data_IF_065771601564
#
_entry.id   IF_065771601564
#
_cell.length_a   1.000
_cell.length_b   1.000
_cell.length_c   1.000
_cell.angle_alpha   90.00
_cell.angle_beta   90.00
_cell.angle_gamma   90.00
#
_symmetry.space_group_name_H-M   'P 1'
#
loop_
_entity.id
_entity.type
_entity.pdbx_description
1 polymer ?
#
# COMPACT_ATOMS: atom_id res chain seq x y z
N UNK A 1 -5.72 -25.00 -24.73
CA UNK A 1 -5.71 -24.11 -23.33
C UNK A 1 -5.83 -22.89 -23.66
N UNK A 2 -7.02 -22.52 -23.93
CA UNK A 2 -7.79 -20.83 -24.01
C UNK A 2 -6.78 -19.81 -23.82
N UNK A 3 -6.49 -19.02 -24.50
CA UNK A 3 -5.82 -17.82 -24.08
C UNK A 3 -6.11 -17.02 -23.00
N UNK A 4 -7.41 -17.13 -22.33
CA UNK A 4 -8.22 -16.80 -21.64
C UNK A 4 -7.99 -17.48 -20.14
N UNK A 5 -8.09 -18.89 -20.15
CA UNK A 5 -7.17 -20.00 -19.00
C UNK A 5 -5.55 -19.49 -18.73
N UNK A 6 -4.63 -19.36 -19.61
CA UNK A 6 -3.42 -19.27 -19.38
C UNK A 6 -2.93 -17.99 -18.69
N UNK A 7 -4.11 -16.91 -19.46
CA UNK A 7 -4.07 -15.41 -18.17
C UNK A 7 -4.21 -15.75 -17.20
N UNK A 8 -5.29 -16.26 -16.86
CA UNK A 8 -5.68 -16.21 -15.25
C UNK A 8 -4.49 -16.85 -14.55
N UNK A 9 -3.72 -18.52 -15.19
CA UNK A 9 -2.96 -18.81 -14.68
C UNK A 9 -1.68 -17.76 -14.41
N UNK A 10 -1.53 -16.96 -14.75
CA UNK A 10 -0.19 -16.23 -15.26
C UNK A 10 -0.10 -15.31 -14.49
N UNK A 11 -1.57 -14.49 -14.26
CA UNK A 11 -1.95 -13.37 -13.09
C UNK A 11 -2.14 -14.41 -11.91
N UNK A 12 -2.71 -15.29 -11.68
CA UNK A 12 -2.65 -16.04 -10.00
C UNK A 12 -1.47 -16.01 -9.52
N UNK A 13 -0.06 -16.28 -10.47
CA UNK A 13 1.22 -16.34 -10.06
C UNK A 13 1.59 -14.79 -9.74
N UNK A 14 1.17 -14.33 -10.59
CA UNK A 14 1.73 -13.16 -10.57
C UNK A 14 1.23 -12.23 -9.24
N UNK A 15 0.27 -12.17 -9.12
CA UNK A 15 -0.67 -11.46 -8.21
C UNK A 15 -0.81 -12.25 -6.55
N UNK A 16 -0.50 -13.48 -6.53
CA UNK A 16 -0.57 -14.27 -5.35
C UNK A 16 -1.90 -14.55 -4.98
N UNK A 17 -3.18 -14.19 -5.50
CA UNK A 17 -4.50 -14.69 -5.44
C UNK A 17 -5.32 -16.26 -5.57
N UNK A 18 -4.18 -16.69 -6.22
CA UNK A 18 -4.27 -18.16 -6.27
C UNK A 18 -6.00 -18.27 -7.02
N UNK A 19 -6.60 -19.29 -6.53
CA UNK A 19 -8.18 -19.50 -6.99
C UNK A 19 -8.98 -18.31 -7.07
N UNK A 20 -8.90 -17.37 -6.88
CA UNK A 20 -9.53 -15.66 -6.50
C UNK A 20 -9.45 -15.24 -8.15
N UNK A 21 -7.97 -15.13 -8.05
CA UNK A 21 -7.91 -15.21 -9.53
C UNK A 21 -8.73 -14.66 -10.52
N UNK A 22 -9.07 -15.94 -11.06
CA UNK A 22 -10.56 -16.22 -11.99
C UNK A 22 -11.76 -15.04 -11.64
N UNK A 23 -12.24 -15.58 -10.03
CA UNK A 23 -13.18 -14.74 -9.93
C UNK A 23 -12.71 -13.12 -10.06
N UNK A 24 -11.55 -12.71 -9.95
CA UNK A 24 -11.19 -11.14 -10.10
C UNK A 24 -11.28 -10.68 -11.77
N UNK A 25 -11.01 -11.72 -12.46
CA UNK A 25 -10.68 -11.78 -13.95
C UNK A 25 -12.19 -11.54 -14.61
N UNK A 26 -13.40 -12.61 -13.80
CA UNK A 26 -14.10 -12.83 -14.01
C UNK A 26 -15.08 -11.15 -14.33
N UNK A 27 -14.87 -10.80 -13.05
CA UNK A 27 -15.77 -9.28 -12.52
C UNK A 27 -15.22 -8.39 -13.23
N UNK A 28 -13.92 -8.20 -13.64
CA UNK A 28 -13.51 -7.29 -14.64
C UNK A 28 -13.74 -7.41 -15.98
N UNK A 29 -13.59 -8.86 -16.21
CA UNK A 29 -13.98 -8.94 -17.75
C UNK A 29 -15.74 -8.45 -18.03
N UNK A 30 -16.94 -8.97 -17.17
CA UNK A 30 -18.00 -9.34 -17.00
C UNK A 30 -18.52 -7.49 -17.28
N UNK A 31 -17.36 -6.85 -16.71
CA UNK A 31 -17.50 -5.28 -16.57
C UNK A 31 -16.98 -4.63 -17.74
N UNK A 32 -16.29 -5.29 -18.50
CA UNK A 32 -15.35 -4.74 -19.89
C UNK A 32 -16.98 -5.22 -20.99
N UNK A 33 -17.25 -6.19 -20.75
CA UNK A 33 -18.25 -6.73 -21.63
C UNK A 33 -20.15 -5.90 -21.53
N UNK A 34 -20.02 -5.27 -20.34
CA UNK A 34 -21.39 -5.01 -19.93
C UNK A 34 -21.22 -3.32 -20.27
N UNK A 35 -19.98 -2.74 -20.64
CA UNK A 35 -19.63 -1.54 -21.31
C UNK A 35 -20.49 -0.96 -22.20
N UNK A 36 -21.72 0.19 -22.27
CA UNK A 36 -22.61 0.28 -23.17
C UNK A 36 -21.97 0.58 -24.35
N UNK A 37 -20.99 1.10 -24.68
CA UNK A 37 -20.24 1.36 -26.02
C UNK A 37 -19.26 0.18 -26.35
N UNK A 38 -19.37 -0.57 -25.49
CA UNK A 38 -18.12 -1.82 -25.63
C UNK A 38 -17.10 -0.99 -25.35
N UNK A 39 -15.92 -1.62 -25.79
CA UNK A 39 -14.29 -1.41 -25.96
C UNK A 39 -13.98 -0.05 -26.31
N UNK A 40 -14.73 0.48 -27.36
CA UNK A 40 -14.65 1.90 -28.07
C UNK A 40 -14.77 3.27 -27.03
N UNK A 41 -16.42 2.90 -26.32
CA UNK A 41 -17.03 3.52 -25.18
C UNK A 41 -15.54 3.82 -23.93
N UNK A 42 -14.89 2.67 -23.58
CA UNK A 42 -13.82 2.49 -22.92
C UNK A 42 -12.47 3.32 -23.57
N UNK A 43 -11.84 3.14 -24.82
CA UNK A 43 -11.43 4.05 -25.27
C UNK A 43 -12.04 5.11 -25.44
N UNK A 44 -12.82 5.89 -25.19
CA UNK A 44 -13.23 7.51 -25.47
C UNK A 44 -12.95 7.92 -23.76
N UNK A 45 -13.29 6.83 -22.68
CA UNK A 45 -13.58 7.37 -21.67
C UNK A 45 -11.79 7.31 -20.87
N UNK A 46 -10.99 6.39 -21.53
CA UNK A 46 -9.41 6.49 -21.26
C UNK A 46 -8.89 7.89 -21.66
N UNK A 47 -9.56 8.07 -23.23
CA UNK A 47 -9.11 9.01 -23.75
C UNK A 47 -9.49 10.52 -23.25
N UNK A 48 -10.40 10.81 -22.43
CA UNK A 48 -10.72 11.53 -21.32
C UNK A 48 -9.87 12.22 -20.69
N UNK A 49 -9.26 10.94 -20.26
CA UNK A 49 -8.60 10.91 -18.98
C UNK A 49 -7.07 11.17 -19.51
N UNK A 50 -6.79 11.21 -20.84
CA UNK A 50 -5.00 11.51 -20.76
C UNK A 50 -4.75 10.08 -20.94
N UNK A 51 -5.58 9.02 -21.26
CA UNK A 51 -4.56 7.76 -20.89
C UNK A 51 -4.98 6.98 -22.72
N UNK A 52 -5.19 7.78 -23.59
CA UNK A 52 -5.43 7.28 -25.00
C UNK A 52 -4.38 6.38 -25.21
N UNK A 53 -3.39 6.68 -25.19
CA UNK A 53 -2.20 6.12 -25.74
C UNK A 53 -1.88 4.90 -25.17
N UNK A 54 -2.26 4.52 -23.82
CA UNK A 54 -2.18 3.54 -23.47
C UNK A 54 -3.26 2.57 -23.48
N UNK A 55 -4.56 2.99 -23.36
CA UNK A 55 -5.71 2.11 -24.16
C UNK A 55 -5.28 1.27 -25.29
N UNK A 56 -5.52 2.20 -26.40
CA UNK A 56 -4.93 1.89 -27.48
C UNK A 56 -3.20 0.96 -27.95
N UNK A 57 -2.41 1.06 -27.07
CA UNK A 57 -1.22 0.12 -26.46
C UNK A 57 -1.83 -0.96 -26.70
N UNK A 58 -2.35 -1.32 -25.11
CA UNK A 58 -3.57 -2.55 -24.81
C UNK A 58 -4.12 -3.26 -25.60
N UNK A 59 -4.97 -2.91 -26.79
CA UNK A 59 -5.80 -3.17 -27.98
C UNK A 59 -4.55 -3.65 -29.01
N UNK A 60 -3.40 -3.30 -29.14
CA UNK A 60 -2.76 -3.89 -30.15
C UNK A 60 -1.93 -5.51 -30.02
N UNK A 61 -2.29 -6.60 -30.85
CA UNK A 61 -2.08 -8.10 -30.84
C UNK A 61 -0.05 -7.69 -30.93
N UNK A 62 0.58 -8.37 -30.14
CA UNK A 62 1.94 -9.02 -30.58
C UNK A 62 3.52 -7.70 -29.57
N UNK A 63 2.84 -6.87 -28.66
CA UNK A 63 3.53 -5.65 -28.27
C UNK A 63 2.80 -5.75 -26.78
N UNK A 64 3.66 -6.11 -25.64
CA UNK A 64 3.49 -5.62 -24.69
C UNK A 64 2.17 -4.49 -23.87
N UNK A 65 1.39 -4.89 -23.20
CA UNK A 65 0.65 -3.52 -22.98
C UNK A 65 1.78 -2.47 -22.18
N UNK A 66 1.41 -1.29 -22.17
CA UNK A 66 1.73 0.03 -21.17
C UNK A 66 1.39 -0.14 -19.73
N UNK A 67 2.00 -0.24 -18.97
CA UNK A 67 1.87 -0.68 -17.64
C UNK A 67 1.01 0.99 -17.17
N UNK A 68 0.16 1.19 -16.32
CA UNK A 68 -0.69 1.91 -15.88
C UNK A 68 -0.87 1.88 -14.05
N UNK A 69 -1.02 3.20 -13.98
CA UNK A 69 -1.06 3.40 -12.45
C UNK A 69 -2.24 3.43 -11.89
N UNK A 70 -2.52 3.02 -10.60
CA UNK A 70 -3.61 2.84 -9.88
C UNK A 70 -4.09 4.33 -10.21
N UNK A 71 -3.32 5.51 -9.80
CA UNK A 71 -3.87 7.23 -9.95
C UNK A 71 -4.75 7.38 -11.16
N UNK A 72 -4.02 6.73 -11.85
CA UNK A 72 -4.59 6.88 -13.91
C UNK A 72 -5.61 6.15 -14.12
N UNK A 73 -6.21 5.00 -13.60
CA UNK A 73 -6.97 4.65 -13.65
C UNK A 73 -8.38 4.50 -12.51
N UNK A 74 -7.92 5.25 -11.12
CA UNK A 74 -9.28 6.64 -10.89
C UNK A 74 -9.50 7.77 -11.58
N UNK A 75 -8.67 8.33 -12.08
CA UNK A 75 -8.92 9.34 -13.05
C UNK A 75 -9.88 8.75 -14.35
N UNK A 76 -9.34 7.84 -14.77
CA UNK A 76 -10.15 7.40 -16.15
C UNK A 76 -11.81 7.10 -15.15
N UNK A 77 -11.66 5.89 -14.48
CA UNK A 77 -12.88 4.99 -14.11
C UNK A 77 -13.70 5.50 -12.98
N UNK A 78 -12.97 6.45 -12.67
CA UNK A 78 -13.63 7.14 -11.23
C UNK A 78 -13.63 6.14 -9.42
N UNK A 79 -13.76 7.08 -8.94
CA UNK A 79 -14.03 6.14 -7.06
C UNK A 79 -15.47 5.47 -7.29
N UNK A 80 -16.60 5.69 -7.99
CA UNK A 80 -17.60 4.91 -8.34
C UNK A 80 -17.94 3.62 -8.69
N UNK A 81 -17.04 3.35 -9.71
CA UNK A 81 -16.93 2.39 -10.88
C UNK A 81 -15.60 1.05 -10.15
N UNK A 82 -14.82 1.86 -9.72
CA UNK A 82 -13.59 0.82 -9.05
C UNK A 82 -14.17 0.37 -7.35
N UNK A 83 -14.54 1.52 -6.69
CA UNK A 83 -15.23 0.60 -5.55
C UNK A 83 -16.51 -0.46 -5.69
N UNK A 84 -17.51 -0.11 -6.76
CA UNK A 84 -18.61 -1.17 -7.07
C UNK A 84 -17.74 -2.81 -7.15
N UNK A 85 -16.29 -2.77 -8.11
CA UNK A 85 -15.75 -3.62 -9.00
C UNK A 85 -14.90 -4.29 -7.59
N UNK A 86 -14.63 -3.28 -6.90
CA UNK A 86 -14.05 -3.66 -5.76
C UNK A 86 -14.47 -4.40 -4.64
N UNK A 87 -15.57 -4.21 -4.96
CA UNK A 87 -16.81 -5.08 -3.41
C UNK A 87 -17.03 -6.15 -4.45
N UNK A 88 -17.55 -6.28 -5.71
CA UNK A 88 -18.21 -7.48 -6.57
C UNK A 88 -16.41 -8.38 -6.47
N UNK A 89 -15.68 -8.09 -6.72
CA UNK A 89 -14.96 -8.87 -6.18
C UNK A 89 -13.71 -9.52 -5.04
N UNK A 90 -14.26 -8.66 -3.80
CA UNK A 90 -14.18 -9.13 -2.63
C UNK A 90 -12.73 -9.04 -2.03
N UNK A 91 -12.53 -7.45 -2.99
CA UNK A 91 -11.03 -7.24 -2.48
C UNK A 91 -11.43 -5.54 -1.81
N UNK A 92 -10.90 -5.09 -1.00
CA UNK A 92 -10.55 -3.51 -0.82
C UNK A 92 -10.13 -2.93 -1.76
N UNK A 93 -11.03 -1.49 -1.43
CA UNK A 93 -10.77 -0.43 -2.90
C UNK A 93 -9.32 -0.60 -3.46
N UNK A 94 -8.02 -0.56 -1.90
CA UNK A 94 -6.81 -0.27 -2.50
C UNK A 94 -6.17 -1.44 -2.94
N UNK A 95 -6.54 -2.47 -2.62
CA UNK A 95 -6.14 -4.22 -3.61
C UNK A 95 -7.03 -4.20 -4.57
N UNK A 96 -7.96 -3.73 -5.29
CA UNK A 96 -8.32 -4.20 -6.23
C UNK A 96 -8.01 -3.04 -7.27
N UNK A 97 -7.40 -1.71 -7.17
CA UNK A 97 -7.01 -0.60 -7.82
C UNK A 97 -5.54 -1.40 -8.21
N UNK A 98 -4.72 -2.57 -7.31
CA UNK A 98 -3.45 -2.56 -7.39
C UNK A 98 -3.73 -3.80 -8.93
N UNK A 99 -4.58 -4.43 -8.26
CA UNK A 99 -5.01 -5.76 -9.15
C UNK A 99 -5.54 -5.54 -10.45
N UNK A 100 -6.32 -4.35 -10.84
CA UNK A 100 -6.70 -3.83 -12.02
C UNK A 100 -5.87 -3.30 -12.61
N UNK A 101 -4.37 -2.49 -12.31
CA UNK A 101 -3.77 -2.22 -13.16
C UNK A 101 -2.66 -3.10 -13.70
N UNK A 102 -2.87 -4.48 -13.30
CA UNK A 102 -2.15 -6.03 -14.08
C UNK A 102 -2.98 -6.21 -14.65
N UNK A 103 -4.49 -6.38 -14.32
CA UNK A 103 -5.04 -7.43 -15.36
C UNK A 103 -5.81 -6.80 -16.14
N UNK A 104 -6.10 -5.32 -16.55
CA UNK A 104 -7.37 -4.61 -17.07
C UNK A 104 -6.45 -4.36 -18.56
N UNK A 105 -5.08 -4.37 -18.94
CA UNK A 105 -4.61 -3.83 -19.99
C UNK A 105 -4.66 -5.79 -20.90
N UNK A 106 -4.55 -6.35 -19.64
CA UNK A 106 -3.96 -7.72 -20.51
C UNK A 106 -5.64 -8.46 -20.69
N UNK A 107 -6.85 -8.38 -20.27
CA UNK A 107 -7.74 -8.31 -20.30
C UNK A 107 -8.73 -7.45 -21.84
N UNK A 108 -8.21 -6.85 -22.09
CA UNK A 108 -8.54 -5.45 -23.10
C UNK A 108 -7.66 -6.11 -24.38
N UNK A 109 -6.31 -6.57 -23.78
CA UNK A 109 -5.64 -7.32 -25.03
C UNK A 109 -6.20 -8.44 -25.92
N UNK A 110 -6.74 -9.50 -24.65
CA UNK A 110 -7.73 -10.76 -25.16
C UNK A 110 -8.85 -10.71 -25.77
N UNK A 111 -9.62 -9.45 -25.36
CA UNK A 111 -11.22 -8.88 -25.55
C UNK A 111 -11.00 -8.41 -27.48
N UNK A 112 -9.49 -7.84 -27.34
CA UNK A 112 -9.59 -6.87 -29.01
C UNK A 112 -8.59 -8.31 -30.38
N UNK A 113 -8.52 -9.36 -29.69
CA UNK A 113 -7.99 -10.63 -30.49
C UNK A 113 -9.23 -10.64 -31.73
N UNK A 114 -8.88 -11.03 -32.63
CA UNK A 114 -9.87 -11.56 -33.88
C UNK A 114 -10.48 -13.25 -33.49
N UNK A 115 -11.45 -13.61 -33.39
CA UNK A 115 -11.78 -14.92 -33.72
C UNK A 115 -11.06 -15.70 -34.35
N UNK A 116 -10.40 -16.49 -34.10
CA UNK A 116 -10.06 -17.43 -35.06
C UNK A 116 -10.76 -18.09 -35.88
N UNK A 117 -11.02 -18.04 -37.05
CA UNK A 117 -12.40 -19.37 -37.49
C UNK A 117 -11.81 -20.79 -37.47
N UNK A 118 -12.77 -20.94 -36.45
CA UNK A 118 -12.11 -23.21 -37.00
C UNK A 118 -11.49 -23.66 -38.12
N UNK A 119 -10.84 -24.58 -37.77
CA UNK A 119 -10.35 -24.91 -38.77
C UNK A 119 -11.52 -25.50 -39.56
N UNK A 120 -11.32 -24.77 -40.96
CA UNK A 120 -12.49 -25.70 -42.44
C UNK A 120 -11.88 -27.32 -42.89
N UNK A 121 -12.52 -28.18 -43.03
CA UNK A 121 -12.66 -29.15 -43.28
C UNK A 121 -12.99 -28.78 -45.01
N UNK A 122 -12.04 -29.51 -45.74
CA UNK A 122 -12.53 -29.11 -47.22
C UNK A 122 -13.00 -29.62 -47.58
N UNK A 123 -14.27 -28.33 -47.95
CA UNK A 123 -15.78 -28.96 -48.79
C UNK A 123 -15.37 -28.81 -50.01
N UNK A 124 -15.49 -30.19 -50.73
CA UNK A 124 -15.91 -30.25 -52.07
C UNK A 124 -16.64 -29.38 -52.89
N UNK A 125 -16.66 -29.34 -54.22
CA UNK A 125 -17.18 -28.07 -55.32
C UNK A 125 -18.82 -29.07 -55.50
N UNK A 126 -19.47 -28.36 -55.26
CA UNK A 126 -20.99 -28.73 -55.66
C UNK A 126 -21.73 -27.38 -56.09
N UNK A 127 -21.71 -27.63 -57.61
CA UNK A 127 -22.57 -26.32 -58.11
C UNK A 127 -24.11 -25.83 -57.91
N UNK A 128 -24.16 -24.54 -58.08
CA UNK A 128 -25.38 -23.79 -59.19
C UNK A 128 -26.47 -23.64 -58.52
N UNK A 129 -27.27 -22.63 -58.63
CA UNK A 129 -26.97 -21.20 -59.65
C UNK A 129 -27.39 -19.99 -59.20
N UNK A 130 -26.60 -18.73 -59.93
CA UNK A 130 -27.30 -17.28 -59.57
C UNK A 130 -28.81 -17.21 -59.58
N UNK A 131 -29.55 -16.23 -59.34
CA UNK A 131 -30.48 -15.53 -60.30
C UNK A 131 -29.91 -14.29 -60.18
N UNK A 132 -30.19 -13.42 -61.21
CA UNK A 132 -29.49 -11.84 -61.52
C UNK A 132 -30.88 -10.78 -61.47
N UNK A 133 -30.25 -9.66 -60.63
CA UNK A 133 -30.82 -8.19 -60.89
C UNK A 133 -32.13 -7.75 -60.63
N UNK A 134 -32.44 -6.57 -61.20
CA UNK A 134 -31.42 -5.47 -61.31
C UNK A 134 -31.26 -4.34 -60.14
N UNK A 135 -30.89 -3.37 -60.27
CA UNK A 135 -30.71 -1.99 -59.95
C UNK A 135 -31.41 -0.67 -61.08
N UNK A 136 -31.69 0.06 -60.28
CA UNK A 136 -31.90 1.74 -61.04
C UNK A 136 -33.03 2.61 -59.43
N UNK A 137 -32.47 3.77 -59.36
CA UNK A 137 -31.29 5.19 -59.88
C UNK A 137 -32.17 6.41 -59.43
N UNK A 138 -31.26 7.12 -58.96
CA UNK A 138 -31.58 8.55 -59.05
C UNK A 138 -32.52 8.97 -57.90
N UNK A 139 -31.99 10.45 -57.67
CA UNK A 139 -31.80 11.56 -57.94
C UNK A 139 -31.56 12.95 -56.38
N UNK A 140 -30.49 13.41 -56.49
CA UNK A 140 -30.65 15.39 -56.35
C UNK A 140 -31.16 16.01 -55.06
N UNK A 141 -30.30 16.51 -54.49
CA UNK A 141 -30.31 18.32 -54.46
C UNK A 141 -30.85 18.88 -52.83
N UNK A 142 -30.11 19.32 -52.13
CA UNK A 142 -29.86 20.54 -51.41
C UNK A 142 -30.76 21.04 -49.83
N UNK A 143 -30.70 22.30 -48.97
CA UNK A 143 -29.74 22.98 -48.38
C UNK A 143 -29.62 23.87 -47.06
N UNK A 144 -29.15 24.22 -46.62
CA UNK A 144 -29.10 24.99 -45.96
C UNK A 144 -29.97 25.76 -44.97
N UNK A 145 -29.61 26.05 -43.52
CA UNK A 145 -29.46 27.65 -42.60
C UNK A 145 -28.80 27.78 -41.28
N UNK A 146 -28.66 28.81 -41.27
CA UNK A 146 -27.41 29.42 -40.28
C UNK A 146 -28.37 30.03 -39.02
N UNK A 147 -27.32 30.25 -37.84
CA UNK A 147 -27.86 31.42 -36.91
C UNK A 147 -28.02 31.29 -35.78
N UNK A 148 -27.61 30.87 -34.21
CA UNK A 148 -27.33 31.40 -32.98
C UNK A 148 -26.58 31.23 -32.24
N UNK A 149 -25.28 31.81 -32.37
CA UNK A 149 -24.00 31.59 -31.93
C UNK A 149 -23.95 33.08 -30.76
N UNK A 150 -24.46 33.79 -30.69
CA UNK A 150 -24.13 34.77 -29.73
C UNK A 150 -24.34 34.85 -27.76
N UNK A 151 -25.78 34.59 -27.77
CA UNK A 151 -26.56 34.11 -26.52
C UNK A 151 -26.32 32.98 -26.06
N UNK A 152 -25.38 32.35 -25.64
CA UNK A 152 -25.37 30.91 -25.55
C UNK A 152 -23.60 31.06 -24.70
N UNK A 153 -22.68 31.95 -25.25
CA UNK A 153 -21.21 32.32 -24.98
C UNK A 153 -21.11 33.04 -23.83
N UNK A 154 -22.38 34.07 -23.20
CA UNK A 154 -22.59 34.97 -21.98
C UNK A 154 -22.96 33.84 -21.12
N UNK A 155 -23.66 33.29 -21.00
CA UNK A 155 -24.08 32.22 -20.10
C UNK A 155 -22.83 31.29 -19.55
N UNK A 156 -22.12 30.73 -19.94
CA UNK A 156 -20.82 30.19 -19.81
C UNK A 156 -19.78 30.81 -19.30
N UNK A 157 -19.44 32.06 -19.09
CA UNK A 157 -18.80 33.07 -18.96
C UNK A 157 -19.36 33.26 -17.25
N UNK A 158 -20.56 33.45 -16.93
CA UNK A 158 -21.04 33.50 -15.67
C UNK A 158 -20.86 32.32 -14.83
N UNK A 159 -21.34 31.16 -15.41
CA UNK A 159 -20.94 29.74 -15.00
C UNK A 159 -19.33 29.40 -14.56
N UNK A 160 -18.43 29.62 -15.05
CA UNK A 160 -16.68 29.49 -15.23
C UNK A 160 -16.76 30.40 -13.64
N UNK A 161 -17.18 31.01 -13.59
CA UNK A 161 -16.57 32.16 -12.38
C UNK A 161 -17.48 31.49 -11.00
N UNK A 162 -18.90 31.18 -11.15
CA UNK A 162 -19.43 30.49 -9.75
C UNK A 162 -18.56 29.32 -9.54
N UNK A 163 -18.43 28.42 -10.07
CA UNK A 163 -17.81 27.45 -9.84
C UNK A 163 -16.39 27.40 -9.53
N UNK A 164 -15.70 28.69 -10.31
CA UNK A 164 -13.99 28.83 -9.81
C UNK A 164 -13.93 29.65 -8.15
N UNK A 165 -15.12 30.26 -7.70
CA UNK A 165 -15.22 30.72 -6.70
C UNK A 165 -15.65 29.54 -5.37
N UNK A 166 -16.27 28.77 -5.72
CA UNK A 166 -16.68 27.65 -5.42
C UNK A 166 -16.23 26.45 -5.23
N UNK A 167 -14.69 26.46 -5.96
CA UNK A 167 -13.41 25.41 -6.07
C UNK A 167 -12.76 25.96 -5.26
N UNK A 168 -12.42 27.60 -4.69
CA UNK A 168 -11.23 27.96 -4.17
C UNK A 168 -12.06 28.67 -2.92
N UNK A 169 -13.26 28.69 -2.34
CA UNK A 169 -13.50 27.91 -1.26
C UNK A 169 -13.29 26.30 -0.37
N UNK A 170 -13.45 25.67 -1.60
CA UNK A 170 -13.54 24.07 -1.11
C UNK A 170 -11.86 23.52 -1.04
N UNK A 171 -11.26 24.55 -1.54
CA UNK A 171 -9.57 24.44 -1.53
C UNK A 171 -8.78 25.23 -0.47
N UNK A 172 -9.60 26.17 0.15
CA UNK A 172 -9.13 26.89 1.59
C UNK A 172 -10.19 26.23 2.83
N UNK A 173 -11.04 25.49 2.65
CA UNK A 173 -11.32 24.93 3.86
C UNK A 173 -10.67 23.65 4.50
N UNK A 174 -9.49 22.99 3.68
CA UNK A 174 -8.95 21.59 3.47
C UNK A 174 -7.89 21.75 4.62
N UNK A 175 -7.74 22.79 5.43
CA UNK A 175 -6.90 22.58 6.72
C UNK A 175 -7.20 21.66 8.08
N UNK A 176 -7.07 20.40 7.55
CA UNK A 176 -7.64 19.65 8.86
C UNK A 176 -5.76 19.77 9.76
N UNK A 177 -6.14 20.82 10.61
CA UNK A 177 -5.34 20.38 11.93
C UNK A 177 -5.52 18.79 12.69
N UNK A 178 -5.14 17.79 11.79
CA UNK A 178 -5.03 16.68 12.42
C UNK A 178 -3.99 15.97 12.70
N UNK A 179 -4.08 16.44 14.48
CA UNK A 179 -3.06 15.68 15.29
C UNK A 179 -4.03 13.63 15.26
N UNK A 180 -3.53 12.90 14.86
CA UNK A 180 -4.36 11.57 15.04
C UNK A 180 -4.37 11.59 16.55
N UNK A 181 -5.37 11.70 17.34
CA UNK A 181 -5.93 11.07 18.77
C UNK A 181 -6.61 9.95 17.87
N UNK A 182 -5.56 8.61 17.93
CA UNK A 182 -6.35 7.40 18.02
C UNK A 182 -7.68 7.35 18.64
N UNK A 183 -9.02 7.69 17.37
CA UNK A 183 -10.31 7.09 17.58
C UNK A 183 -10.21 5.60 17.78
N UNK A 184 -9.80 5.65 19.04
CA UNK A 184 -9.95 4.41 19.63
C UNK A 184 -11.57 3.60 19.52
N UNK A 185 -11.88 3.07 18.84
CA UNK A 185 -13.18 2.64 18.69
C UNK A 185 -13.68 1.73 20.14
N UNK A 186 -15.08 2.41 20.42
CA UNK A 186 -15.21 2.17 21.81
C UNK A 186 -15.64 0.63 22.36
N UNK A 187 -15.05 0.09 21.19
CA UNK A 187 -15.78 -1.65 21.50
C UNK A 187 -14.69 -2.33 21.24
N UNK A 188 -13.24 -1.95 21.43
CA UNK A 188 -11.65 -2.62 21.13
C UNK A 188 -11.36 -3.20 21.84
N UNK A 189 -10.93 -4.47 22.36
CA UNK A 189 -10.19 -4.43 23.75
C UNK A 189 -9.22 -4.01 24.41
N UNK A 190 -8.79 -3.66 25.36
CA UNK A 190 -8.00 -2.67 25.63
C UNK A 190 -7.21 -2.95 26.97
N UNK A 191 -5.34 -3.24 27.23
CA UNK A 191 -4.91 -3.48 27.92
C UNK A 191 -3.73 -2.61 28.52
N UNK A 192 -3.53 -2.27 29.41
CA UNK A 192 -2.59 -1.43 30.32
C UNK A 192 -1.52 -2.26 30.88
N UNK A 193 -0.57 -2.52 30.72
CA UNK A 193 0.50 -3.01 32.18
C UNK A 193 1.49 -2.13 31.98
N UNK A 194 1.91 -2.38 33.59
CA UNK A 194 2.76 -1.49 33.81
C UNK A 194 3.87 -1.75 34.84
N UNK A 195 5.30 -2.25 35.01
CA UNK A 195 5.76 -2.59 35.33
C UNK A 195 6.62 -1.85 36.43
N UNK A 196 6.50 -1.82 38.30
CA UNK A 196 7.56 -1.09 39.11
C UNK A 196 8.06 -1.92 39.85
N UNK A 197 9.31 -2.28 39.50
CA UNK A 197 9.93 -3.55 40.42
C UNK A 197 10.22 -5.04 39.98
N UNK A 198 9.51 -5.72 41.00
CA UNK A 198 8.56 -6.74 40.90
C UNK A 198 7.44 -6.64 40.89
N UNK A 199 6.59 -5.58 40.96
CA UNK A 199 5.11 -5.33 41.00
C UNK A 199 4.77 -5.05 39.20
N UNK A 200 3.37 -5.84 39.38
CA UNK A 200 2.81 -5.48 37.58
C UNK A 200 1.38 -4.84 38.07
N UNK A 201 0.81 -3.84 37.54
CA UNK A 201 -0.51 -3.46 37.45
C UNK A 201 -0.42 -3.78 36.29
N UNK A 202 -1.84 -3.93 35.99
CA UNK A 202 -2.21 -4.11 35.08
C UNK A 202 -3.99 -4.19 35.21
N UNK A 203 -4.63 -2.90 34.29
CA UNK A 203 -5.94 -2.25 33.76
C UNK A 203 -6.11 -2.70 32.51
N UNK A 204 -7.85 -2.35 32.36
CA UNK A 204 -8.30 -2.36 30.83
C UNK A 204 -9.69 -2.88 30.59
N UNK A 205 -9.83 -3.46 29.95
CA UNK A 205 -11.04 -4.32 29.49
C UNK A 205 -11.19 -5.42 28.36
N UNK A 206 -11.65 -6.74 28.69
CA UNK A 206 -11.85 -7.39 27.81
C UNK A 206 -12.83 -7.77 27.77
N UNK A 207 -13.21 -8.93 26.62
CA UNK A 207 -14.77 -9.29 26.17
C UNK A 207 -15.40 -10.37 26.82
N UNK A 208 -14.82 -10.94 27.87
CA UNK A 208 -14.82 -12.32 28.96
C UNK A 208 -14.08 -12.59 30.07
N UNK A 209 -15.01 -13.03 30.84
CA UNK A 209 -14.06 -13.49 32.75
C UNK A 209 -13.21 -14.44 32.21
N UNK A 210 -13.18 -15.30 31.08
CA UNK A 210 -12.59 -16.11 30.71
C UNK A 210 -10.79 -16.00 30.13
N UNK A 211 -10.94 -14.86 29.17
CA UNK A 211 -9.61 -14.01 29.15
C UNK A 211 -9.26 -13.56 30.27
N UNK A 212 -9.80 -12.60 30.97
CA UNK A 212 -9.15 -12.07 32.32
C UNK A 212 -8.60 -12.84 32.83
N UNK A 213 -9.43 -14.25 33.29
CA UNK A 213 -9.03 -15.64 34.43
C UNK A 213 -7.23 -16.34 33.59
N UNK A 214 -7.23 -16.20 32.19
CA UNK A 214 -6.17 -16.45 32.01
C UNK A 214 -5.20 -15.76 31.76
N UNK A 215 -5.70 -14.63 31.05
CA UNK A 215 -4.42 -13.47 32.21
C UNK A 215 -4.09 -13.31 32.85
N UNK A 216 -4.81 -13.38 33.82
CA UNK A 216 -4.38 -13.02 35.27
C UNK A 216 -3.46 -14.42 35.74
N UNK A 217 -3.63 -15.50 35.84
CA UNK A 217 -2.77 -16.44 35.70
C UNK A 217 -1.75 -16.75 35.07
N UNK A 218 -1.90 -16.17 33.92
CA UNK A 218 -0.43 -16.03 33.35
C UNK A 218 0.58 -14.99 33.76
N UNK A 219 0.16 -13.69 34.26
CA UNK A 219 0.60 -12.60 35.11
C UNK A 219 1.62 -13.10 36.44
N UNK A 220 0.49 -14.14 36.57
CA UNK A 220 1.30 -14.67 38.55
C UNK A 220 2.01 -15.83 38.53
N UNK A 221 1.77 -16.42 37.12
CA UNK A 221 2.90 -17.77 36.47
C UNK A 221 4.75 -16.63 36.81
N UNK A 222 4.17 -15.54 35.97
CA UNK A 222 5.71 -14.82 35.31
C UNK A 222 6.23 -13.98 36.62
N UNK A 223 5.17 -12.97 37.40
CA UNK A 223 5.78 -12.23 38.44
C UNK A 223 5.51 -12.87 40.06
N UNK A 224 4.43 -14.17 39.73
CA UNK A 224 4.17 -14.16 41.09
C UNK A 224 2.77 -13.64 41.85
N UNK A 225 2.13 -14.46 42.45
CA UNK A 225 0.88 -14.08 43.00
C UNK A 225 0.80 -12.83 44.28
N UNK A 226 1.83 -12.08 44.61
CA UNK A 226 2.00 -11.03 45.45
C UNK A 226 2.70 -9.87 45.11
N UNK A 227 2.79 -9.63 43.49
CA UNK A 227 3.45 -8.72 43.02
C UNK A 227 2.25 -8.55 41.97
N UNK A 228 1.20 -9.07 41.03
CA UNK A 228 0.01 -8.65 40.61
C UNK A 228 -1.33 -8.12 40.88
N UNK A 229 -0.90 -7.07 40.66
CA UNK A 229 -2.23 -5.96 40.82
C UNK A 229 -3.25 -5.21 39.86
N UNK A 230 -4.15 -4.80 40.26
CA UNK A 230 -5.13 -3.78 39.10
C UNK A 230 -6.40 -4.75 38.89
N UNK A 231 -6.88 -4.55 38.23
CA UNK A 231 -8.58 -4.24 37.76
C UNK A 231 -9.03 -4.07 36.16
N UNK A 232 -9.17 -5.12 35.61
CA UNK A 232 -9.67 -5.74 34.22
C UNK A 232 -11.22 -5.73 34.41
N UNK A 233 -11.95 -4.80 33.61
CA UNK A 233 -12.81 -5.12 33.34
C UNK A 233 -13.54 -5.98 32.16
N UNK A 234 -14.92 -6.60 32.52
CA UNK A 234 -15.35 -7.00 31.36
C UNK A 234 -16.46 -6.28 30.64
N UNK A 235 -16.05 -6.34 29.46
CA UNK A 235 -17.34 -5.62 28.36
C UNK A 235 -17.60 -6.49 27.15
N UNK A 236 -18.55 -6.74 27.19
CA UNK A 236 -19.26 -8.00 26.64
C UNK A 236 -19.24 -7.51 24.97
N UNK A 237 -19.18 -6.41 24.46
CA UNK A 237 -19.66 -5.35 23.45
C UNK A 237 -18.02 -6.01 22.62
N UNK A 238 -16.68 -5.56 23.96
CA UNK A 238 -15.45 -5.76 23.19
C UNK A 238 -14.89 -6.70 21.95
N UNK A 239 -14.53 -6.26 21.06
CA UNK A 239 -13.74 -7.35 19.88
C UNK A 239 -12.37 -8.26 20.39
N UNK A 240 -12.96 -9.41 20.44
CA UNK A 240 -11.72 -10.63 21.19
C UNK A 240 -10.40 -9.97 20.11
N UNK A 241 -9.29 -10.09 21.20
CA UNK A 241 -8.23 -8.88 21.06
C UNK A 241 -7.26 -10.13 20.07
N UNK A 242 -7.11 -10.37 18.99
CA UNK A 242 -5.71 -11.02 18.35
C UNK A 242 -4.37 -11.29 18.92
N UNK A 243 -4.17 -10.23 19.54
CA UNK A 243 -3.04 -10.02 20.43
C UNK A 243 -2.81 -10.89 21.57
N UNK A 244 -4.06 -11.26 22.28
CA UNK A 244 -3.64 -11.66 23.49
C UNK A 244 -3.10 -12.79 23.63
N UNK A 245 -3.47 -14.48 22.94
CA UNK A 245 -2.68 -15.17 22.94
C UNK A 245 -1.08 -15.13 22.78
N UNK A 246 -0.68 -14.29 21.79
CA UNK A 246 0.36 -13.92 22.15
C UNK A 246 1.22 -12.97 22.90
N UNK A 247 0.59 -12.39 23.17
CA UNK A 247 0.65 -11.61 24.74
C UNK A 247 0.83 -12.34 25.97
N UNK A 248 0.31 -13.27 25.89
CA UNK A 248 0.55 -14.51 26.95
C UNK A 248 1.58 -15.38 26.82
N UNK A 249 2.34 -15.61 25.54
CA UNK A 249 3.43 -16.79 25.64
C UNK A 249 4.72 -15.48 25.42
N UNK A 250 4.64 -14.40 25.59
CA UNK A 250 5.65 -13.05 25.55
C UNK A 250 5.60 -12.40 26.45
N UNK A 251 4.97 -12.03 26.94
CA UNK A 251 5.18 -12.12 29.40
C UNK A 251 6.32 -12.32 29.61
N UNK A 252 6.67 -13.79 29.83
CA UNK A 252 8.25 -13.74 30.46
C UNK A 252 9.24 -12.92 29.66
N UNK A 253 8.99 -12.73 28.65
CA UNK A 253 10.07 -11.90 27.58
C UNK A 253 10.22 -10.37 28.35
N UNK A 254 9.08 -10.19 28.40
CA UNK A 254 8.53 -8.71 28.70
C UNK A 254 8.72 -7.89 30.46
N UNK A 255 9.79 -8.38 30.82
CA UNK A 255 10.43 -7.92 31.70
C UNK A 255 11.23 -6.99 31.71
N UNK A 256 10.82 -5.18 32.86
CA UNK A 256 11.75 -4.57 33.42
C UNK A 256 11.10 -3.74 34.04
N UNK A 257 12.37 -2.87 34.76
CA UNK A 257 10.93 -1.79 36.16
C UNK A 257 11.04 -0.72 35.19
N UNK A 258 10.04 -0.47 35.14
CA UNK A 258 9.22 1.15 34.27
C UNK A 258 8.59 0.52 32.63
N UNK A 259 8.45 -0.44 32.43
CA UNK A 259 8.29 -0.79 31.49
C UNK A 259 6.69 -0.81 31.21
N UNK A 260 5.84 -0.10 30.67
CA UNK A 260 4.90 -0.02 30.05
C UNK A 260 3.87 -0.38 28.95
N UNK A 261 3.26 -0.96 28.59
CA UNK A 261 2.59 -1.84 27.39
C UNK A 261 0.87 -1.36 27.76
N UNK A 262 1.01 -0.64 26.22
CA UNK A 262 -1.07 -0.39 26.10
C UNK A 262 -1.24 -0.68 24.76
N UNK A 263 -2.36 -2.35 25.17
CA UNK A 263 -2.57 -2.44 23.98
C UNK A 263 -3.91 -2.16 23.69
N UNK A 264 -4.38 -1.45 22.12
CA UNK A 264 -5.54 -1.24 22.16
C UNK A 264 -5.85 -1.60 20.71
N UNK A 265 -6.59 -2.65 20.43
CA UNK A 265 -7.57 -3.04 19.51
C UNK A 265 -5.97 -3.44 18.49
N UNK A 266 -5.82 -2.87 17.32
CA UNK A 266 -4.96 -2.64 16.44
C UNK A 266 -3.59 -2.51 16.76
N UNK A 267 -3.71 -1.31 17.93
CA UNK A 267 -2.28 -0.42 18.21
C UNK A 267 -1.66 -1.00 19.54
N UNK A 268 -0.55 -0.77 19.54
CA UNK A 268 0.33 -1.25 21.14
C UNK A 268 1.59 -0.03 21.14
N UNK A 269 0.97 1.14 22.19
CA UNK A 269 2.05 1.71 22.81
C UNK A 269 3.27 1.06 23.55
N UNK A 270 4.54 1.55 23.04
CA UNK A 270 5.53 0.83 24.52
C UNK A 270 6.10 2.49 25.17
N UNK A 271 6.22 2.20 26.26
CA UNK A 271 7.03 3.23 27.27
C UNK A 271 8.09 2.00 27.66
N UNK A 272 9.61 2.37 27.21
CA UNK A 272 10.52 1.64 27.53
C UNK A 272 11.95 2.61 28.25
N UNK A 273 11.21 3.61 28.29
CA UNK A 273 12.44 5.14 28.45
C UNK A 273 12.99 4.49 30.14
N UNK A 274 12.43 4.17 30.52
CA UNK A 274 13.12 4.14 32.46
C UNK A 274 13.89 2.44 32.28
N UNK A 275 14.35 1.58 31.18
CA UNK A 275 15.27 0.68 30.77
C UNK A 275 16.50 0.91 30.55
N UNK A 276 17.91 0.15 30.51
CA UNK A 276 18.75 -0.09 30.20
C UNK A 276 18.92 0.08 28.82
N UNK A 277 19.65 0.85 27.81
CA UNK A 277 19.18 0.62 26.55
C UNK A 277 19.28 -0.83 25.77
N UNK A 278 20.18 -2.03 26.15
CA UNK A 278 20.29 -3.31 25.94
C UNK A 278 18.67 -4.03 26.13
N UNK A 279 17.84 -3.82 27.26
CA UNK A 279 16.64 -4.15 27.29
C UNK A 279 15.55 -3.79 26.63
N UNK A 280 16.00 -2.28 26.41
CA UNK A 280 15.34 -1.39 25.53
C UNK A 280 14.86 -2.21 24.31
N UNK A 281 16.32 -2.46 23.33
CA UNK A 281 16.58 -3.25 22.45
C UNK A 281 15.96 -4.54 22.01
N UNK A 282 16.30 -5.48 23.46
CA UNK A 282 15.61 -6.99 23.36
C UNK A 282 14.10 -6.59 23.24
N UNK A 283 13.15 -6.03 23.67
CA UNK A 283 12.09 -6.33 24.06
C UNK A 283 11.61 -5.17 22.69
N UNK A 284 12.44 -4.36 22.23
CA UNK A 284 11.78 -3.85 20.90
C UNK A 284 11.84 -5.04 19.87
N UNK A 285 12.51 -5.59 19.82
CA UNK A 285 13.30 -6.96 18.79
C UNK A 285 12.27 -8.34 18.80
N UNK A 286 12.26 -8.40 20.50
CA UNK A 286 11.08 -9.41 20.83
C UNK A 286 9.28 -8.90 20.06
N UNK A 287 8.98 -7.75 20.64
CA UNK A 287 7.90 -7.12 20.29
C UNK A 287 7.63 -7.15 18.89
N UNK A 288 8.62 -6.81 17.38
CA UNK A 288 8.59 -6.54 16.48
C UNK A 288 8.38 -7.99 15.94
N UNK A 289 8.92 -9.20 16.16
CA UNK A 289 8.79 -9.84 16.17
C UNK A 289 7.17 -11.25 16.73
N UNK A 290 6.71 -10.64 17.65
CA UNK A 290 5.70 -11.31 17.81
C UNK A 290 4.48 -10.71 17.50
N UNK A 291 4.35 -9.79 17.29
CA UNK A 291 3.46 -8.62 17.22
C UNK A 291 3.86 -7.83 15.60
N UNK A 292 3.90 -8.50 14.54
CA UNK A 292 4.11 -7.94 13.03
C UNK A 292 2.62 -7.12 12.31
N UNK A 293 1.77 -7.47 13.01
CA UNK A 293 0.50 -6.94 12.34
C UNK A 293 -0.09 -5.70 13.21
N UNK A 294 0.80 -5.59 14.02
CA UNK A 294 0.40 -4.18 15.49
C UNK A 294 0.86 -3.28 14.70
N UNK A 295 0.48 -2.30 15.32
CA UNK A 295 1.24 -0.71 14.84
C UNK A 295 1.49 -0.59 15.95
N UNK A 296 2.80 -0.03 16.01
CA UNK A 296 3.67 0.30 17.26
C UNK A 296 4.34 1.45 17.68
N UNK A 297 4.42 2.18 18.80
CA UNK A 297 4.95 3.31 18.89
C UNK A 297 5.79 3.08 20.19
N UNK A 298 6.85 3.97 20.39
CA UNK A 298 8.09 3.90 21.44
C UNK A 298 8.84 2.66 21.39
N UNK A 299 8.93 1.87 20.03
CA UNK A 299 9.83 1.38 19.88
C UNK A 299 11.29 1.58 19.81
N UNK A 300 12.61 0.86 20.65
CA UNK A 300 13.24 1.36 20.62
C UNK A 300 14.44 0.30 19.27
N UNK A 301 15.32 1.10 19.01
CA UNK A 301 16.47 0.46 18.20
C UNK A 301 17.93 0.75 17.39
N UNK A 302 18.51 0.04 16.92
CA UNK A 302 19.74 0.59 16.94
C UNK A 302 19.97 1.73 16.46
N UNK A 303 19.37 2.45 15.06
CA UNK A 303 19.18 3.47 14.49
C UNK A 303 18.93 4.65 15.64
N UNK A 304 17.65 4.56 16.35
CA UNK A 304 17.32 5.49 17.73
C UNK A 304 18.15 5.77 18.54
N UNK A 305 18.84 4.67 18.93
CA UNK A 305 20.32 4.51 20.06
C UNK A 305 21.12 5.62 19.15
N UNK A 306 21.30 5.05 17.97
CA UNK A 306 22.85 5.71 17.37
C UNK A 306 22.58 7.49 17.25
N UNK A 307 21.26 7.72 16.79
CA UNK A 307 20.48 9.54 16.96
C UNK A 307 20.99 10.08 17.98
N UNK A 308 20.32 9.31 19.23
CA UNK A 308 20.08 9.66 20.65
C UNK A 308 21.37 10.27 21.32
N UNK A 309 22.81 9.37 21.24
CA UNK A 309 24.31 9.57 21.38
C UNK A 309 24.75 10.68 20.21
N UNK A 310 24.26 11.11 19.13
CA UNK A 310 24.99 12.39 18.62
C UNK A 310 24.64 13.61 19.31
N UNK A 311 25.43 14.51 18.75
CA UNK A 311 25.65 15.75 19.50
C UNK A 311 24.44 16.41 18.94
N UNK A 312 24.19 17.84 18.92
CA UNK A 312 22.58 18.29 18.59
C UNK A 312 22.99 19.09 17.34
N UNK A 313 24.30 19.64 17.33
CA UNK A 313 25.33 20.10 16.08
C UNK A 313 25.93 19.12 15.04
N UNK A 314 25.30 17.70 15.52
CA UNK A 314 26.04 16.20 14.57
C UNK A 314 25.48 16.57 12.96
N UNK A 315 26.67 16.59 12.08
CA UNK A 315 26.52 17.00 11.01
C UNK A 315 25.70 15.63 9.95
N UNK A 316 25.44 16.01 8.75
CA UNK A 316 24.35 15.34 8.18
C UNK A 316 25.07 13.74 7.90
N UNK A 317 26.17 14.05 7.47
CA UNK A 317 26.85 12.01 7.59
C UNK A 317 26.80 11.48 8.66
N UNK A 318 27.30 12.45 9.64
CA UNK A 318 26.65 11.13 11.49
C UNK A 318 25.25 10.80 11.20
N UNK A 319 24.62 11.67 11.33
CA UNK A 319 22.71 11.25 11.27
C UNK A 319 22.53 10.29 10.13
N UNK A 320 23.34 10.43 8.92
CA UNK A 320 22.49 9.22 7.71
C UNK A 320 23.69 7.93 8.45
N UNK A 321 24.95 7.76 8.80
CA UNK A 321 24.97 6.66 9.14
C UNK A 321 24.49 6.03 10.24
N UNK A 322 23.68 6.94 11.21
CA UNK A 322 22.94 6.77 12.31
C UNK A 322 21.13 5.94 12.05
N UNK A 323 21.25 6.71 10.53
CA UNK A 323 19.83 6.37 10.26
C UNK A 323 19.91 4.61 9.36
N UNK A 324 21.26 4.58 8.80
CA UNK A 324 21.38 3.20 8.20
C UNK A 324 21.51 2.44 9.39
N UNK A 325 21.27 2.58 10.69
CA UNK A 325 21.14 1.60 11.68
C UNK A 325 19.46 1.20 11.69
N UNK A 326 18.90 2.27 11.25
CA UNK A 326 17.55 1.83 11.54
C UNK A 326 16.89 0.76 10.45
N UNK A 327 15.53 0.27 10.68
CA UNK A 327 14.96 -0.88 9.76
C UNK A 327 13.64 -0.53 9.14
N UNK A 328 13.11 -0.69 8.20
CA UNK A 328 11.97 -0.32 7.73
C UNK A 328 11.67 -1.61 7.07
N UNK A 329 10.53 -2.31 7.82
CA UNK A 329 9.69 -3.57 7.58
C UNK A 329 8.68 -3.75 5.97
N UNK A 330 8.79 -4.40 5.31
CA UNK A 330 7.83 -4.50 4.76
C UNK A 330 6.69 -5.94 4.60
N UNK A 331 5.56 -5.81 3.85
CA UNK A 331 4.84 -6.58 3.76
C UNK A 331 5.77 -8.36 2.75
N UNK A 332 6.11 -9.11 2.71
CA UNK A 332 6.86 -9.97 1.81
C UNK A 332 6.33 -10.12 0.35
N UNK A 333 7.06 -9.70 -0.58
CA UNK A 333 6.51 -9.71 -1.91
C UNK A 333 6.30 -8.16 -2.50
N UNK A 334 5.89 -7.25 -1.75
CA UNK A 334 5.25 -6.14 -1.62
C UNK A 334 6.00 -4.59 -1.55
N UNK A 335 5.35 -3.74 -1.82
CA UNK A 335 5.77 -2.20 -1.82
C UNK A 335 5.41 -1.60 -0.37
N UNK A 336 4.60 -2.22 0.28
CA UNK A 336 3.52 -1.86 1.76
C UNK A 336 4.22 -2.07 2.82
N UNK A 337 4.77 -0.94 3.34
CA UNK A 337 5.11 -1.00 4.88
C UNK A 337 4.17 -1.55 6.02
N UNK A 338 4.74 -2.35 6.35
CA UNK A 338 4.10 -2.56 8.00
C UNK A 338 4.05 -1.53 8.80
N UNK A 339 2.79 -1.89 9.79
CA UNK A 339 2.75 -0.98 10.59
C UNK A 339 3.81 -0.33 11.98
N UNK A 340 4.42 -1.86 12.08
CA UNK A 340 5.52 -1.49 12.84
C UNK A 340 6.90 -0.56 12.20
N UNK A 341 6.74 -0.21 10.95
CA UNK A 341 7.71 0.56 10.20
C UNK A 341 7.17 1.84 10.76
N UNK A 342 6.33 2.93 10.77
CA UNK A 342 5.56 3.88 11.28
C UNK A 342 6.11 5.10 11.93
N UNK A 343 6.76 4.38 13.43
CA UNK A 343 7.38 5.40 13.83
C UNK A 343 9.53 5.01 13.78
N UNK A 344 9.47 4.25 13.08
CA UNK A 344 10.86 4.21 12.06
C UNK A 344 10.91 5.37 11.23
N UNK A 345 9.96 5.67 10.50
CA UNK A 345 9.81 6.74 9.64
C UNK A 345 9.60 8.29 10.05
N UNK A 346 9.14 8.02 11.23
CA UNK A 346 9.32 9.14 12.16
C UNK A 346 10.26 10.14 12.62
N UNK A 347 11.05 8.83 13.07
CA UNK A 347 12.15 9.07 13.40
C UNK A 347 13.41 9.23 12.37
N UNK A 348 13.05 8.77 11.30
CA UNK A 348 14.24 9.12 9.76
C UNK A 348 13.99 10.35 9.80
N UNK A 349 12.78 11.00 9.41
CA UNK A 349 11.90 12.35 9.31
C UNK A 349 12.59 13.19 9.86
N UNK A 350 12.54 13.29 11.45
CA UNK A 350 13.17 14.17 11.90
C UNK A 350 14.35 14.19 12.32
N UNK A 351 15.15 13.17 12.03
CA UNK A 351 16.71 13.45 11.97
C UNK A 351 17.47 14.15 10.45
N UNK A 352 16.80 14.22 9.59
CA UNK A 352 16.13 14.53 8.33
C UNK A 352 16.40 15.90 7.71
N UNK A 353 15.29 16.04 8.86
CA UNK A 353 14.61 17.66 9.19
C UNK A 353 15.45 18.54 9.87
N UNK A 354 16.69 17.96 10.39
CA UNK A 354 17.41 18.53 11.62
C UNK A 354 18.82 18.64 10.93
N UNK A 355 19.05 17.89 9.66
CA UNK A 355 20.32 18.40 8.83
C UNK A 355 20.15 19.95 8.38
N UNK A 356 21.39 20.32 7.68
CA UNK A 356 21.56 21.46 7.62
C UNK A 356 20.58 21.60 5.93
N UNK A 357 20.04 22.92 5.50
CA UNK A 357 19.38 23.39 4.41
C UNK A 357 20.29 22.96 3.46
N UNK A 358 19.85 22.31 2.19
CA UNK A 358 20.72 21.88 0.95
C UNK A 358 21.10 20.13 1.30
N UNK A 359 21.20 20.08 2.16
CA UNK A 359 21.49 18.82 2.03
C UNK A 359 20.77 17.65 1.27
N UNK A 360 21.27 16.59 0.29
CA UNK A 360 20.14 16.02 -0.64
C UNK A 360 20.87 14.34 0.06
N UNK A 361 19.54 13.60 0.07
CA UNK A 361 20.08 12.14 0.42
C UNK A 361 19.24 11.40 -0.61
N UNK A 362 20.16 10.23 -1.01
CA UNK A 362 19.46 8.82 -1.47
C UNK A 362 19.06 8.04 -0.46
N UNK A 363 17.12 8.12 -1.11
CA UNK A 363 16.85 6.91 -0.24
C UNK A 363 16.60 5.74 -1.24
N UNK A 364 18.04 4.46 -1.02
CA UNK A 364 18.54 3.45 -1.80
C UNK A 364 17.78 1.92 -1.20
N UNK A 365 16.43 1.50 -1.51
CA UNK A 365 16.18 0.34 -1.82
C UNK A 365 17.30 -1.05 -2.08
N UNK A 366 17.31 -2.36 -1.43
CA UNK A 366 17.43 -3.79 -1.80
C UNK A 366 16.85 -4.43 -1.66
N UNK A 367 17.02 -5.32 -2.46
CA UNK A 367 16.01 -6.63 -2.42
C UNK A 367 17.46 -7.69 -1.95
N UNK A 368 16.80 -9.18 -1.30
CA UNK A 368 17.87 -10.35 -1.35
C UNK A 368 17.88 -10.76 -3.24
N UNK A 369 18.53 -12.10 -3.23
CA UNK A 369 19.15 -12.33 -4.92
C UNK A 369 18.02 -13.48 -5.15
N UNK A 370 16.73 -13.62 -4.18
CA UNK A 370 15.60 -14.80 -5.24
C UNK A 370 14.89 -13.82 -5.84
N UNK A 371 14.44 -14.60 -6.66
CA UNK A 371 13.66 -14.07 -8.21
C UNK A 371 14.72 -13.20 -9.03
N UNK A 372 13.61 -12.75 -10.42
CA UNK A 372 14.18 -12.49 -11.42
C UNK A 372 14.74 -10.91 -11.04
N UNK A 373 15.75 -10.58 -11.15
CA UNK A 373 16.50 -9.32 -11.22
C UNK A 373 15.73 -8.60 -11.64
N UNK A 374 15.22 -8.19 -12.57
CA UNK A 374 14.04 -7.35 -13.20
C UNK A 374 13.60 -6.99 -12.05
N UNK A 375 12.55 -7.50 -11.77
CA UNK A 375 11.21 -7.84 -10.20
C UNK A 375 11.91 -7.57 -9.48
N UNK A 376 13.27 -8.09 -8.79
CA UNK A 376 13.84 -7.32 -7.74
C UNK A 376 14.32 -5.70 -7.89
N UNK A 377 14.71 -5.25 -9.28
CA UNK A 377 14.88 -3.84 -9.27
C UNK A 377 13.92 -2.39 -9.35
N UNK A 378 12.52 -3.40 -10.21
CA UNK A 378 11.19 -3.05 -9.86
C UNK A 378 10.60 -3.04 -8.20
N UNK A 379 10.88 -3.66 -7.57
CA UNK A 379 10.45 -3.71 -6.51
C UNK A 379 10.73 -3.20 -5.46
N UNK A 380 12.47 -3.35 -5.53
CA UNK A 380 13.22 -1.88 -4.73
C UNK A 380 12.67 -0.74 -5.06
N UNK A 381 12.39 -0.22 -6.32
CA UNK A 381 12.19 1.18 -6.72
C UNK A 381 11.08 1.16 -6.15
N UNK A 382 9.79 0.36 -6.19
CA UNK A 382 8.60 0.58 -5.58
C UNK A 382 8.75 0.97 -4.00
N UNK A 383 9.18 0.14 -3.34
CA UNK A 383 10.10 0.84 -1.98
C UNK A 383 11.03 2.25 -1.47
N UNK A 384 11.56 2.49 -2.31
CA UNK A 384 12.36 3.57 -2.48
C UNK A 384 11.46 5.00 -2.41
N UNK A 385 10.67 4.70 -3.44
CA UNK A 385 9.12 5.73 -4.07
C UNK A 385 8.52 5.81 -2.35
N UNK A 386 7.69 4.43 -1.79
CA UNK A 386 6.86 4.52 -0.59
C UNK A 386 7.44 5.06 0.47
N UNK A 387 8.82 4.54 0.48
CA UNK A 387 9.69 5.59 1.81
C UNK A 387 9.58 6.82 1.45
N UNK A 388 10.05 7.65 0.32
CA UNK A 388 10.37 9.21 0.11
C UNK A 388 8.77 9.36 0.21
N UNK A 389 7.95 8.68 -0.55
CA UNK A 389 6.31 9.37 -0.17
C UNK A 389 6.24 9.58 1.44
N UNK A 390 6.44 8.58 2.39
CA UNK A 390 5.89 8.45 3.33
C UNK A 390 7.07 9.71 4.32
N UNK A 391 8.31 9.97 3.73
CA UNK A 391 8.81 10.77 4.37
C UNK A 391 8.91 11.94 4.62
N UNK A 392 7.99 12.33 2.96
CA UNK A 392 7.54 13.53 2.24
C UNK A 392 6.54 13.88 3.53
N UNK A 393 5.07 13.27 3.54
CA UNK A 393 4.37 13.19 4.03
C UNK A 393 4.39 13.40 5.79
N UNK A 394 5.20 13.22 6.14
CA UNK A 394 6.29 13.77 7.72
C UNK A 394 7.37 15.01 7.63
N UNK A 395 6.85 15.50 6.51
CA UNK A 395 7.59 16.67 6.56
C UNK A 395 8.99 17.00 6.01
N UNK A 396 9.58 16.03 5.50
CA UNK A 396 10.36 15.99 5.03
C UNK A 396 10.60 16.63 3.42
N UNK A 397 11.63 17.78 2.94
CA UNK A 397 11.51 18.64 1.78
C UNK A 397 11.74 17.64 0.36
N UNK A 398 10.68 17.57 -0.54
CA UNK A 398 11.08 16.58 -1.31
C UNK A 398 12.25 16.95 -2.31
N UNK A 399 12.89 17.91 -2.15
CA UNK A 399 13.79 18.01 -3.03
C UNK A 399 14.98 17.55 -2.37
N UNK A 400 14.93 17.36 -1.11
CA UNK A 400 16.31 16.59 -0.15
C UNK A 400 16.42 15.47 -0.79
N UNK A 401 15.07 14.40 -1.33
CA UNK A 401 15.11 13.32 -1.12
C UNK A 401 15.26 12.69 -2.71
N UNK A 402 15.93 11.24 -3.17
CA UNK A 402 16.15 10.71 -4.23
C UNK A 402 15.99 9.39 -3.75
N UNK A 403 14.66 9.09 -4.89
CA UNK A 403 14.45 7.29 -4.48
C UNK A 403 15.34 6.93 -5.45
N UNK A 404 15.89 5.23 -5.24
CA UNK A 404 16.57 4.68 -5.93
C UNK A 404 16.25 3.19 -5.50
N UNK A 405 15.95 2.72 -6.45
CA UNK A 405 15.67 1.14 -6.74
C UNK A 405 17.27 0.32 -6.93
N UNK A 406 17.71 -0.14 -5.87
CA UNK A 406 18.90 -0.93 -6.39
C UNK A 406 18.74 -2.77 -7.03
N UNK A 407 17.63 -3.13 -6.55
CA UNK A 407 17.30 -4.55 -6.73
C UNK A 407 18.35 -5.63 -5.62
N UNK A 408 18.74 -6.71 -6.19
CA UNK A 408 19.72 -7.42 -5.53
C UNK A 408 21.00 -6.94 -5.90
N UNK A 409 21.60 -5.65 -6.20
CA UNK A 409 23.18 -5.02 -6.39
C UNK A 409 23.25 -4.76 -5.15
N UNK A 410 24.65 -5.14 -4.78
CA UNK A 410 25.03 -4.51 -3.73
C UNK A 410 24.57 -5.36 -2.64
N UNK A 411 24.92 -6.32 -2.22
CA UNK A 411 24.83 -6.91 -1.17
C UNK A 411 25.70 -7.03 0.25
N UNK A 412 25.13 -6.81 1.45
CA UNK A 412 25.98 -7.07 2.78
C UNK A 412 26.17 -7.60 3.48
N UNK A 413 25.64 -8.84 2.64
CA UNK A 413 25.51 -10.20 3.64
C UNK A 413 25.40 -11.04 2.67
N UNK A 414 25.85 -12.60 3.02
CA UNK A 414 25.59 -13.83 2.37
C UNK A 414 24.39 -13.71 2.37
N UNK A 415 24.12 -13.74 0.50
CA UNK A 415 22.39 -14.41 0.69
C UNK A 415 21.68 -15.72 0.26
N UNK A 416 22.81 -16.91 0.54
CA UNK A 416 22.55 -18.25 1.02
C UNK A 416 22.21 -18.42 2.12
N UNK A 417 22.49 -17.22 3.11
CA UNK A 417 21.46 -17.64 4.59
C UNK A 417 20.39 -17.31 4.74
N UNK A 418 19.15 -17.19 5.54
CA UNK A 418 18.44 -16.75 5.68
C UNK A 418 18.72 -14.85 6.16
N UNK A 419 19.34 -14.92 7.44
CA UNK A 419 19.78 -14.06 8.12
C UNK A 419 20.29 -13.15 6.98
N UNK A 420 21.29 -13.53 6.03
CA UNK A 420 21.87 -12.52 4.84
C UNK A 420 21.11 -12.11 4.09
N UNK A 421 20.00 -12.71 3.56
CA UNK A 421 19.22 -12.44 2.91
C UNK A 421 18.28 -11.31 3.50
N UNK A 422 18.00 -11.36 4.90
CA UNK A 422 17.27 -10.80 5.69
C UNK A 422 17.60 -9.10 6.00
N UNK A 423 19.42 -9.54 6.13
CA UNK A 423 20.20 -7.95 5.76
C UNK A 423 20.21 -7.46 4.46
N UNK A 424 19.60 -8.26 3.46
CA UNK A 424 20.46 -8.17 2.12
C UNK A 424 19.10 -6.54 1.69
N UNK A 425 17.72 -7.32 2.47
CA UNK A 425 16.69 -6.70 2.03
C UNK A 425 16.32 -4.83 3.06
N UNK A 426 17.18 -4.23 2.37
CA UNK A 426 17.33 -3.21 3.46
C UNK A 426 16.74 -1.70 2.64
N UNK A 427 16.24 -0.80 3.30
CA UNK A 427 16.64 0.97 3.35
C UNK A 427 18.07 1.14 3.38
N UNK A 428 18.55 2.00 3.08
CA UNK A 428 19.64 2.91 3.00
C UNK A 428 20.06 4.22 2.68
N UNK A 429 20.45 4.99 3.63
CA UNK A 429 20.03 6.70 3.17
C UNK A 429 21.91 6.93 2.73
N UNK A 430 21.65 7.64 1.62
CA UNK A 430 23.38 7.83 1.11
C UNK A 430 23.08 9.71 0.70
N UNK A 431 24.62 10.52 1.41
CA UNK A 431 23.98 11.63 1.28
C UNK A 431 25.05 12.22 0.10
N UNK A 432 24.19 12.62 -0.86
CA UNK A 432 24.12 13.11 -1.88
C UNK A 432 24.89 14.30 -1.96
N UNK A 433 24.75 15.16 -1.46
CA UNK A 433 24.95 16.27 -1.43
C UNK A 433 24.94 16.83 0.45
N UNK A 434 25.65 17.94 0.83
CA UNK A 434 25.56 18.56 1.81
C UNK A 434 26.08 19.75 1.52
N UNK A 435 25.72 21.26 2.20
CA UNK A 435 26.43 22.13 2.25
C UNK A 435 27.41 22.33 2.68
N UNK A 436 28.62 23.07 2.91
CA UNK A 436 29.73 23.28 3.74
C UNK A 436 29.92 24.05 5.17
#
# INVERSE_FOLDING_TARGET
>A
MHAYDRFIEEASHRLGLGHRTRWVVDVIAGWIASHPRGLDGLEQTFEQAGLGVHFRSWRRPGQPPLPVLASDLQRALGDPVMDRLARRSRLSSGAFRVVACDLLPGLIALTSQPIEPAPSEPRQLRNRPQRQRPQMAGTLLTPRVQGMALRSLLWMMAAVVVLGATAWLQLKARTPLWTPQAIVREHDARLFLHQRGAQVSVHGSLPSDALRRRLWSALIAVHGAGHVSGRIEIDPQARSPRWFERLIRTLPCLQGNGLRLEFAGNQLDIDSTALSEERRLAISRQLRQDFPALRMSGLWGPGRAALSRLPADAGAAQRIAALNLTRLEFHPGSSELRGSSSETLQVVAEALRSTAPGTRVEVAAHTDSQGASEANRQLSQQRADVVVTALQAHGVPAPMLVAVGHGEEHPVADNRSEDGRARNQRIAYRLLAAPH
#
